data_IF_349855132392
#
_entry.id   IF_349855132392
#
_cell.length_a   1.000
_cell.length_b   1.000
_cell.length_c   1.000
_cell.angle_alpha   90.00
_cell.angle_beta   90.00
_cell.angle_gamma   90.00
#
_symmetry.space_group_name_H-M   'P 1'
#
loop_
_entity.id
_entity.type
_entity.pdbx_description
1 polymer ?
#
# COMPACT_ATOMS: atom_id res chain seq x y z
N UNK A 1 -10.38 -2.05 34.53
CA UNK A 1 -10.97 -1.59 32.70
C UNK A 1 -11.28 -2.67 32.07
N UNK A 2 -11.99 -2.79 30.96
CA UNK A 2 -12.50 -3.85 30.06
C UNK A 2 -11.13 -3.42 29.00
N UNK A 3 -11.01 -4.75 28.66
CA UNK A 3 -9.33 -4.37 27.45
C UNK A 3 -10.04 -4.06 26.60
N UNK A 4 -9.01 -3.31 25.82
CA UNK A 4 -9.62 -2.42 24.75
C UNK A 4 -9.25 -3.61 23.67
N UNK A 5 -10.55 -3.30 22.80
CA UNK A 5 -10.80 -4.42 21.29
C UNK A 5 -11.38 -3.32 20.22
N UNK A 6 -10.58 -3.25 18.98
CA UNK A 6 -10.98 -3.44 18.07
C UNK A 6 -11.26 -3.90 16.81
N UNK A 7 -11.77 -3.60 15.69
CA UNK A 7 -11.89 -4.96 14.42
C UNK A 7 -11.53 -4.26 13.08
N UNK A 8 -11.19 -4.22 12.33
CA UNK A 8 -11.09 -3.99 10.82
C UNK A 8 -12.09 -4.64 10.63
N UNK A 9 -13.14 -4.18 9.02
CA UNK A 9 -14.29 -4.71 8.60
C UNK A 9 -14.30 -4.38 7.54
N UNK A 10 -13.47 -4.99 6.65
CA UNK A 10 -14.25 -4.90 5.42
C UNK A 10 -14.90 -5.53 4.05
N UNK A 11 -15.68 -5.17 3.54
CA UNK A 11 -16.51 -5.64 2.83
C UNK A 11 -15.43 -6.39 1.23
N UNK A 12 -15.55 -7.81 1.01
CA UNK A 12 -14.86 -7.93 0.12
C UNK A 12 -15.33 -8.02 -1.49
N UNK A 13 -15.71 -6.77 -2.11
CA UNK A 13 -16.21 -6.52 -3.39
C UNK A 13 -15.05 -5.84 -3.97
N UNK A 14 -13.99 -6.04 -3.34
CA UNK A 14 -12.19 -5.19 -4.08
C UNK A 14 -11.31 -5.54 -3.63
N UNK A 15 -10.14 -5.65 -4.03
CA UNK A 15 -9.05 -5.74 -3.61
C UNK A 15 -8.80 -4.64 -2.26
N UNK A 16 -8.10 -4.89 -1.38
CA UNK A 16 -7.50 -3.99 -0.49
C UNK A 16 -6.78 -2.70 -0.96
N UNK A 17 -7.56 -1.38 -1.13
CA UNK A 17 -6.82 -0.57 -1.33
C UNK A 17 -5.87 -0.16 -0.03
N UNK A 18 -5.30 1.18 -0.40
CA UNK A 18 -4.44 1.95 0.54
C UNK A 18 -4.72 2.42 1.56
N UNK A 19 -6.35 3.18 1.25
CA UNK A 19 -7.46 3.31 2.92
C UNK A 19 -7.99 2.92 3.80
N UNK A 20 -7.91 1.62 3.11
CA UNK A 20 -8.56 0.14 3.63
C UNK A 20 -7.42 0.02 4.45
N UNK A 21 -5.89 -0.47 4.08
CA UNK A 21 -4.94 -0.67 4.89
C UNK A 21 -4.98 0.73 6.00
N UNK A 22 -4.62 1.76 5.58
CA UNK A 22 -4.33 2.52 6.69
C UNK A 22 -5.52 2.17 7.64
N UNK A 23 -6.76 2.15 7.58
CA UNK A 23 -7.88 2.46 8.83
C UNK A 23 -7.87 0.88 9.57
N UNK A 24 -7.23 -0.14 9.12
CA UNK A 24 -6.67 -1.05 9.38
C UNK A 24 -5.63 -1.54 10.67
N UNK A 25 -4.94 -0.57 9.76
CA UNK A 25 -3.34 -0.26 10.87
C UNK A 25 -3.36 0.91 11.72
N UNK A 26 -4.38 1.55 11.50
CA UNK A 26 -4.85 2.61 12.88
C UNK A 26 -5.54 1.60 13.99
N UNK A 27 -6.62 0.92 13.14
CA UNK A 27 -7.29 0.23 14.52
C UNK A 27 -6.36 -1.31 14.72
N UNK A 28 -5.61 -1.26 14.17
CA UNK A 28 -4.60 -2.27 15.36
C UNK A 28 -3.99 -1.93 15.62
N UNK A 29 -3.28 -0.57 15.57
CA UNK A 29 -1.94 0.05 16.43
C UNK A 29 -2.60 0.69 17.66
N UNK A 30 -4.10 1.11 17.21
CA UNK A 30 -5.13 1.27 18.75
C UNK A 30 -4.83 0.58 19.77
N UNK A 31 -5.01 -0.69 19.29
CA UNK A 31 -5.26 -2.06 19.54
C UNK A 31 -4.10 -2.22 20.91
N UNK A 32 -3.19 -2.26 19.78
CA UNK A 32 -1.63 -3.23 20.64
C UNK A 32 -0.95 -1.76 21.09
N UNK A 33 -1.06 -1.01 20.89
CA UNK A 33 -0.48 0.13 22.12
C UNK A 33 -1.13 0.64 23.53
N UNK A 34 -2.10 -0.20 23.53
CA UNK A 34 -3.17 -0.53 24.79
C UNK A 34 -3.13 -1.84 25.16
N UNK A 35 -2.24 -3.08 24.90
CA UNK A 35 -2.11 -4.30 25.08
C UNK A 35 -3.25 -4.74 24.79
N UNK A 36 -4.42 -4.29 24.10
CA UNK A 36 -5.96 -4.86 23.63
C UNK A 36 -5.77 -5.96 22.39
N UNK A 37 -6.76 -6.57 21.65
CA UNK A 37 -7.05 -7.01 20.71
C UNK A 37 -7.17 -6.77 19.04
N UNK A 38 -6.63 -6.75 18.19
CA UNK A 38 -7.72 -5.92 16.76
C UNK A 38 -8.70 -7.65 16.61
N UNK A 39 -9.37 -7.40 15.66
CA UNK A 39 -10.07 -8.68 14.95
C UNK A 39 -10.48 -8.33 13.53
N UNK A 40 -10.42 -8.92 12.76
CA UNK A 40 -10.62 -8.90 11.14
C UNK A 40 -11.89 -10.06 11.36
N UNK A 41 -12.85 -8.71 10.73
CA UNK A 41 -14.39 -9.24 10.17
C UNK A 41 -14.67 -9.14 8.90
N UNK A 42 -14.85 -10.31 7.95
CA UNK A 42 -15.14 -10.22 6.37
C UNK A 42 -16.83 -9.65 6.39
N UNK A 43 -16.85 -8.35 6.01
CA UNK A 43 -18.35 -8.05 5.57
C UNK A 43 -19.29 -8.83 4.64
N UNK A 44 -19.55 -10.15 4.18
CA UNK A 44 -19.77 -11.25 3.51
C UNK A 44 -21.14 -11.20 2.68
N UNK A 45 -22.17 -9.95 3.19
CA UNK A 45 -23.24 -10.65 3.25
C UNK A 45 -23.81 -9.92 2.03
N UNK A 46 -23.53 -9.10 0.88
CA UNK A 46 -23.92 -9.27 -0.10
C UNK A 46 -23.27 -9.96 -1.29
N UNK A 47 -23.76 -11.28 -1.46
CA UNK A 47 -23.13 -12.49 -1.94
C UNK A 47 -23.19 -11.55 -3.64
N UNK A 48 -23.60 -10.84 -4.23
CA UNK A 48 -23.59 -10.57 -5.57
C UNK A 48 -22.01 -10.21 -5.64
N UNK A 49 -22.11 -9.22 -4.95
CA UNK A 49 -20.52 -8.50 -4.84
C UNK A 49 -19.50 -9.20 -4.40
N UNK A 50 -19.25 -9.72 -3.08
CA UNK A 50 -18.23 -10.85 -2.61
C UNK A 50 -18.27 -11.75 -3.56
N UNK A 51 -16.95 -11.51 -2.96
CA UNK A 51 -15.79 -13.35 -4.06
C UNK A 51 -14.95 -13.42 -2.90
N UNK A 52 -14.40 -14.98 -2.76
CA UNK A 52 -13.41 -15.70 -2.22
C UNK A 52 -11.97 -15.22 -2.72
N UNK A 53 -11.83 -14.58 -3.88
CA UNK A 53 -10.89 -14.07 -4.69
C UNK A 53 -10.50 -12.71 -3.44
N UNK A 54 -11.38 -12.09 -3.55
CA UNK A 54 -10.81 -10.92 -2.61
C UNK A 54 -10.75 -10.80 -1.45
N UNK A 55 -11.59 -11.80 -0.39
CA UNK A 55 -11.12 -12.12 0.60
C UNK A 55 -9.79 -12.57 1.06
N UNK A 56 -9.33 -13.46 0.19
CA UNK A 56 -8.33 -13.89 0.12
C UNK A 56 -6.82 -13.23 -0.11
N UNK A 57 -7.07 -11.99 -1.04
CA UNK A 57 -6.28 -11.25 -0.93
C UNK A 57 -6.06 -10.00 0.03
N UNK A 58 -7.13 -9.99 0.84
CA UNK A 58 -7.19 -9.02 1.56
C UNK A 58 -6.62 -9.70 2.73
N UNK A 59 -6.46 -10.84 3.01
CA UNK A 59 -6.15 -11.54 4.37
C UNK A 59 -4.42 -11.95 3.69
N UNK A 60 -3.89 -12.07 2.78
CA UNK A 60 -2.66 -12.18 2.12
C UNK A 60 -2.22 -10.65 2.42
N UNK A 61 -2.68 -9.34 1.61
CA UNK A 61 -2.53 -8.24 2.10
C UNK A 61 -1.96 -7.70 3.53
N UNK A 62 -2.75 -7.96 4.88
CA UNK A 62 -2.38 -8.10 6.04
C UNK A 62 -1.39 -8.56 6.38
N UNK A 63 -1.02 -10.26 6.05
CA UNK A 63 0.20 -10.80 5.97
C UNK A 63 0.90 -10.27 5.80
N UNK A 64 1.29 -9.92 4.13
CA UNK A 64 2.21 -8.92 3.86
C UNK A 64 3.10 -7.86 4.84
N UNK A 65 1.58 -7.22 5.04
CA UNK A 65 2.26 -5.79 5.87
C UNK A 65 2.72 -6.33 7.59
N UNK A 66 2.86 -7.84 7.67
CA UNK A 66 2.86 -7.72 8.85
C UNK A 66 2.21 -7.38 10.10
N UNK A 67 1.09 -7.44 9.74
CA UNK A 67 -0.38 -7.11 10.45
C UNK A 67 -1.17 -8.37 10.87
N UNK A 68 -1.08 -8.83 12.41
CA UNK A 68 -1.82 -9.60 12.10
C UNK A 68 -3.32 -9.34 13.46
N UNK A 69 -3.99 -10.45 13.65
CA UNK A 69 -5.17 -10.58 14.35
C UNK A 69 -5.31 -11.63 15.21
N UNK A 70 -6.37 -11.18 16.34
CA UNK A 70 -6.10 -12.00 17.84
C UNK A 70 -6.90 -12.78 17.86
N UNK A 71 -7.93 -13.14 16.67
CA UNK A 71 -8.77 -14.22 16.77
C UNK A 71 -9.26 -14.81 15.14
N UNK A 72 -9.61 -16.17 15.11
CA UNK A 72 -9.55 -15.98 13.84
C UNK A 72 -10.37 -15.29 13.01
N UNK A 73 -11.10 -14.90 11.84
CA UNK A 73 -11.51 -14.37 11.10
C UNK A 73 -13.00 -14.39 10.83
N UNK A 74 -13.68 -13.34 11.38
CA UNK A 74 -14.87 -13.22 11.24
C UNK A 74 -15.50 -13.20 9.99
N UNK A 75 -16.79 -13.71 9.26
CA UNK A 75 -17.17 -13.99 8.67
C UNK A 75 -19.03 -13.42 8.80
N UNK A 76 -19.65 -12.60 8.17
CA UNK A 76 -20.77 -12.34 8.58
C UNK A 76 -21.91 -12.91 8.25
N UNK A 77 -21.62 -13.63 6.98
CA UNK A 77 -22.71 -14.13 6.46
C UNK A 77 -22.80 -15.84 6.96
N UNK A 78 -22.21 -16.03 8.53
CA UNK A 78 -22.11 -17.50 9.11
C UNK A 78 -23.56 -17.22 10.29
N UNK A 79 -23.75 -15.50 10.18
CA UNK A 79 -24.46 -15.34 11.48
C UNK A 79 -25.67 -14.51 11.38
N UNK A 80 -26.17 -15.11 10.49
CA UNK A 80 -27.79 -15.05 9.79
C UNK A 80 -29.02 -15.18 10.26
N UNK A 81 -29.02 -16.66 11.26
CA UNK A 81 -29.28 -17.06 12.25
C UNK A 81 -29.45 -16.01 13.42
N UNK A 82 -28.22 -15.44 14.04
CA UNK A 82 -27.94 -14.70 15.16
C UNK A 82 -28.81 -13.27 14.34
N UNK A 83 -28.31 -13.11 13.63
CA UNK A 83 -28.98 -11.64 13.21
C UNK A 83 -30.57 -11.33 13.08
N UNK A 84 -31.32 -12.97 12.64
CA UNK A 84 -33.02 -12.80 12.96
C UNK A 84 -32.84 -12.74 14.49
N UNK A 85 -32.41 -13.49 15.39
CA UNK A 85 -32.61 -13.72 16.85
C UNK A 85 -32.94 -12.20 17.16
N UNK A 86 -31.76 -11.27 16.63
CA UNK A 86 -31.48 -9.80 17.67
C UNK A 86 -32.77 -9.13 16.83
N UNK A 87 -33.20 -9.48 15.64
CA UNK A 87 -34.37 -8.43 14.90
C UNK A 87 -35.75 -9.02 15.79
N UNK A 88 -35.90 -10.08 15.93
CA UNK A 88 -37.09 -10.29 16.76
C UNK A 88 -37.06 -9.98 18.20
N UNK A 89 -36.12 -9.77 18.84
CA UNK A 89 -35.70 -8.82 19.86
C UNK A 89 -36.25 -7.46 19.79
N UNK A 90 -35.85 -6.75 19.11
CA UNK A 90 -36.08 -5.46 18.92
C UNK A 90 -37.62 -5.44 18.33
N UNK A 91 -38.20 -6.19 17.85
CA UNK A 91 -39.76 -6.25 17.52
C UNK A 91 -40.23 -6.65 19.21
N UNK A 92 -40.19 -7.40 19.89
CA UNK A 92 -40.45 -7.73 21.26
C UNK A 92 -40.39 -6.44 22.49
N UNK A 93 -39.13 -5.64 21.87
CA UNK A 93 -39.44 -4.70 23.05
C UNK A 93 -39.77 -3.33 22.35
N UNK A 94 -40.29 -3.44 21.46
CA UNK A 94 -40.91 -1.99 20.54
C UNK A 94 -39.74 -1.50 20.30
N UNK A 95 -38.78 -1.59 19.97
CA UNK A 95 -37.72 -0.65 19.21
C UNK A 95 -37.50 -0.92 17.29
N UNK A 96 -38.66 -1.98 17.09
CA UNK A 96 -38.76 -2.06 15.50
C UNK A 96 -39.97 -2.38 14.80
N UNK A 97 -40.36 -2.71 14.39
CA UNK A 97 -41.40 -3.09 13.50
C UNK A 97 -42.01 -3.45 12.15
N UNK A 98 -42.89 -4.32 11.99
CA UNK A 98 -42.99 -4.59 9.98
C UNK A 98 -43.97 -3.44 9.41
N UNK A 99 -43.34 -3.39 8.14
CA UNK A 99 -44.50 -2.45 7.32
C UNK A 99 -44.18 -2.84 5.82
N UNK A 100 -45.16 -2.40 5.09
CA UNK A 100 -44.96 -3.07 3.56
C UNK A 100 -44.51 -2.34 2.96
N UNK A 101 -43.47 -2.22 2.08
CA UNK A 101 -42.95 -1.49 0.97
C UNK A 101 -42.04 -0.72 1.25
N UNK A 102 -41.38 -0.04 0.47
CA UNK A 102 -40.51 1.07 0.42
C UNK A 102 -40.62 2.44 0.66
N UNK A 103 -41.90 2.80 0.92
CA UNK A 103 -42.81 4.16 1.32
C UNK A 103 -42.20 4.34 2.74
N UNK A 104 -41.29 5.41 3.20
CA UNK A 104 -40.93 5.82 4.60
C UNK A 104 -41.72 6.45 5.00
N UNK A 105 -43.10 7.31 4.05
CA UNK A 105 -44.27 8.10 4.99
C UNK A 105 -45.49 7.73 4.98
N UNK A 106 -45.51 6.16 4.65
CA UNK A 106 -46.14 5.07 4.56
C UNK A 106 -46.25 4.22 6.10
N UNK A 107 -44.79 4.19 6.13
CA UNK A 107 -44.25 3.55 7.01
C UNK A 107 -44.65 4.17 7.82
N UNK A 108 -43.56 4.95 8.27
CA UNK A 108 -44.39 6.01 9.36
C UNK A 108 -45.77 5.82 10.14
N UNK A 109 -46.61 5.69 9.13
CA UNK A 109 -48.31 5.78 9.60
C UNK A 109 -48.42 4.29 10.12
N UNK A 110 -47.86 3.04 9.78
CA UNK A 110 -47.57 1.67 9.90
C UNK A 110 -46.74 1.62 11.41
N UNK A 111 -46.39 2.15 11.97
CA UNK A 111 -45.45 2.25 13.23
C UNK A 111 -46.20 1.13 14.70
N UNK A 112 -47.84 1.71 14.44
CA UNK A 112 -48.57 1.43 15.76
C UNK A 112 -49.36 0.25 14.97
N UNK A 113 -49.37 -0.50 13.90
CA UNK A 113 -49.94 -1.45 13.23
C UNK A 113 -49.72 -2.45 13.44
N UNK A 114 -48.47 -3.10 14.01
CA UNK A 114 -48.35 -4.27 14.58
C UNK A 114 -48.31 -5.31 13.30
N UNK A 115 -47.84 -5.12 11.96
CA UNK A 115 -48.21 -5.95 11.39
C UNK A 115 -47.45 -7.03 11.37
N UNK A 116 -47.98 -8.60 11.18
CA UNK A 116 -46.72 -10.21 11.42
C UNK A 116 -46.23 -10.10 9.93
N UNK A 117 -44.76 -10.64 10.56
CA UNK A 117 -44.34 -10.73 9.39
C UNK A 117 -45.11 -11.54 8.21
N UNK A 118 -44.45 -11.09 6.75
CA UNK A 118 -45.70 -11.86 6.11
C UNK A 118 -44.23 -11.53 4.44
N UNK A 119 -45.02 -12.07 3.17
CA UNK A 119 -44.12 -12.41 2.44
C UNK A 119 -44.29 -10.66 2.05
N UNK A 120 -43.01 -10.10 0.98
CA UNK A 120 -42.90 -8.82 0.86
C UNK A 120 -42.87 -7.32 1.79
N UNK A 121 -43.28 -8.12 3.08
CA UNK A 121 -42.72 -6.93 4.26
C UNK A 121 -41.14 -6.70 4.71
N UNK A 122 -41.02 -5.67 5.31
CA UNK A 122 -39.77 -5.67 5.87
C UNK A 122 -39.88 -4.88 7.31
N UNK A 123 -38.49 -5.49 8.26
CA UNK A 123 -38.34 -4.81 9.70
C UNK A 123 -37.81 -3.57 9.86
N UNK A 124 -38.35 -2.28 9.90
CA UNK A 124 -37.52 -1.26 10.53
C UNK A 124 -37.53 -0.70 11.52
N UNK A 125 -35.93 -0.50 11.75
CA UNK A 125 -35.59 0.45 13.03
C UNK A 125 -36.30 1.42 13.51
N UNK A 126 -36.82 1.80 14.89
CA UNK A 126 -37.62 2.86 15.15
C UNK A 126 -36.55 3.57 15.49
N UNK A 127 -36.14 4.71 15.15
CA UNK A 127 -35.81 5.86 15.60
C UNK A 127 -36.24 6.80 15.90
N UNK A 128 -35.25 7.48 17.58
CA UNK A 128 -36.09 8.63 18.25
C UNK A 128 -36.64 9.61 17.86
N UNK A 129 -37.70 10.13 17.90
CA UNK A 129 -38.23 11.51 17.08
C UNK A 129 -37.82 12.73 17.61
N UNK A 130 -37.21 12.74 19.11
CA UNK A 130 -37.15 14.01 19.81
C UNK A 130 -35.77 14.00 20.39
N UNK A 131 -35.13 15.42 21.03
CA UNK A 131 -33.90 15.37 21.28
C UNK A 131 -32.82 15.06 20.33
N UNK A 132 -32.06 15.15 20.77
CA UNK A 132 -30.61 14.60 20.04
C UNK A 132 -29.77 13.58 20.20
N UNK A 133 -29.18 12.86 19.01
CA UNK A 133 -27.78 11.70 19.22
C UNK A 133 -26.61 12.09 19.41
N UNK A 134 -25.71 12.44 20.09
CA UNK A 134 -24.27 12.76 20.33
C UNK A 134 -23.29 11.65 20.63
N UNK A 135 -22.08 12.06 20.24
CA UNK A 135 -20.97 11.21 20.62
C UNK A 135 -19.87 11.80 20.58
N UNK A 136 -18.79 11.35 21.70
CA UNK A 136 -17.54 12.09 21.21
C UNK A 136 -16.54 10.93 20.43
N UNK A 137 -16.48 11.67 18.96
CA UNK A 137 -15.25 11.26 18.47
C UNK A 137 -13.78 11.28 18.78
N UNK A 138 -12.60 10.41 18.56
CA UNK A 138 -11.33 10.35 18.94
C UNK A 138 -10.61 11.02 18.23
N UNK A 139 -11.12 11.66 16.91
CA UNK A 139 -10.56 12.54 15.78
C UNK A 139 -11.74 13.82 15.93
N UNK A 140 -12.43 13.82 15.31
CA UNK A 140 -13.47 15.04 15.12
C UNK A 140 -13.93 15.87 16.53
N UNK A 141 -13.83 14.82 17.47
CA UNK A 141 -14.46 15.36 19.06
C UNK A 141 -15.77 15.04 18.72
N UNK A 142 -17.02 16.40 19.24
CA UNK A 142 -18.46 16.00 19.58
C UNK A 142 -19.10 16.13 18.58
N UNK A 143 -19.84 15.32 18.38
CA UNK A 143 -20.67 14.86 17.09
C UNK A 143 -21.98 15.22 17.26
N UNK A 144 -22.82 15.88 16.82
CA UNK A 144 -24.22 15.45 17.08
C UNK A 144 -25.84 15.93 15.84
N UNK A 145 -26.68 15.06 16.26
CA UNK A 145 -27.64 15.42 15.13
C UNK A 145 -28.64 15.28 15.45
N UNK A 146 -29.75 16.37 15.80
CA UNK A 146 -31.45 16.41 16.19
C UNK A 146 -32.29 14.89 15.49
N UNK A 147 -32.61 14.69 16.55
CA UNK A 147 -33.09 12.96 16.01
C UNK A 147 -34.60 13.07 15.20
N UNK A 148 -35.14 14.37 15.14
CA UNK A 148 -36.03 14.20 13.54
C UNK A 148 -35.11 14.44 12.05
N UNK A 149 -33.51 14.65 12.17
CA UNK A 149 -33.11 14.28 10.88
C UNK A 149 -32.83 12.84 10.35
N UNK A 150 -33.29 11.95 12.30
CA UNK A 150 -33.29 10.36 11.68
C UNK A 150 -34.46 9.71 11.40
N UNK A 151 -33.95 9.60 9.90
CA UNK A 151 -35.19 8.77 9.28
C UNK A 151 -35.23 7.24 9.88
N UNK A 152 -36.64 6.59 10.39
CA UNK A 152 -36.06 4.62 10.41
C UNK A 152 -35.60 4.36 8.81
N UNK A 153 -34.60 3.04 9.48
CA UNK A 153 -34.03 2.51 8.05
C UNK A 153 -34.19 0.65 8.39
N UNK A 154 -34.33 0.43 7.37
CA UNK A 154 -34.90 -1.27 6.86
C UNK A 154 -33.79 -1.62 8.13
N UNK A 155 -34.03 -3.06 8.73
CA UNK A 155 -32.78 -3.83 9.34
C UNK A 155 -32.73 -5.28 8.78
N UNK A 156 -34.21 -5.53 8.26
CA UNK A 156 -34.54 -6.99 7.89
C UNK A 156 -35.04 -6.57 6.35
N UNK A 157 -34.43 -7.19 5.22
CA UNK A 157 -35.56 -7.10 4.05
C UNK A 157 -36.42 -8.22 4.05
N UNK A 158 -37.16 -8.09 2.71
CA UNK A 158 -38.13 -8.95 2.44
C UNK A 158 -37.73 -10.34 2.30
N UNK A 159 -36.57 -10.79 1.80
CA UNK A 159 -35.80 -11.42 1.91
C UNK A 159 -35.55 -12.20 3.03
N UNK A 160 -35.50 -12.00 4.20
CA UNK A 160 -35.10 -12.15 5.58
C UNK A 160 -33.51 -11.63 5.42
N UNK A 161 -32.82 -11.06 4.54
CA UNK A 161 -31.32 -10.53 5.05
C UNK A 161 -31.54 -9.90 5.74
N UNK A 162 -30.29 -9.41 6.62
CA UNK A 162 -30.06 -8.54 7.37
C UNK A 162 -29.61 -7.22 6.90
N UNK A 163 -29.60 -5.89 7.24
CA UNK A 163 -28.91 -4.88 6.86
C UNK A 163 -27.50 -4.51 7.41
N UNK A 164 -26.57 -3.52 6.35
CA UNK A 164 -25.83 -3.21 7.02
C UNK A 164 -24.85 -2.35 8.39
N UNK A 165 -26.00 -1.63 8.25
CA UNK A 165 -25.88 -1.07 10.01
C UNK A 165 -26.19 -2.10 11.35
N UNK A 166 -27.10 -2.80 10.69
CA UNK A 166 -27.69 -3.54 11.70
C UNK A 166 -26.28 -5.02 12.00
N UNK A 167 -26.34 -5.70 10.95
CA UNK A 167 -24.97 -6.24 11.12
C UNK A 167 -23.95 -6.25 12.39
N UNK A 168 -23.74 -4.94 11.17
CA UNK A 168 -22.08 -4.28 12.21
C UNK A 168 -22.62 -4.32 13.92
N UNK A 169 -23.15 -3.78 14.24
CA UNK A 169 -24.35 -3.61 15.80
C UNK A 169 -24.17 -4.73 16.02
N UNK A 170 -24.77 -5.96 15.95
CA UNK A 170 -24.56 -7.36 16.27
C UNK A 170 -23.57 -7.90 16.68
N UNK A 171 -22.60 -7.74 15.35
CA UNK A 171 -21.34 -8.38 15.52
C UNK A 171 -20.76 -7.29 16.26
N UNK A 172 -20.58 -6.75 16.51
CA UNK A 172 -19.76 -5.20 17.32
C UNK A 172 -20.18 -5.82 18.73
N UNK A 173 -21.41 -6.06 19.43
CA UNK A 173 -21.73 -6.82 20.75
C UNK A 173 -21.00 -7.95 20.67
N UNK A 174 -21.31 -9.33 19.73
CA UNK A 174 -20.78 -10.21 19.98
C UNK A 174 -19.76 -10.83 20.42
N UNK A 175 -18.69 -9.92 19.48
CA UNK A 175 -17.04 -9.81 19.84
C UNK A 175 -16.84 -8.29 20.60
N UNK A 176 -17.75 -7.95 21.57
CA UNK A 176 -17.14 -7.34 22.78
C UNK A 176 -16.56 -6.08 22.29
N UNK A 177 -16.53 -5.39 21.07
CA UNK A 177 -16.17 -4.58 20.25
C UNK A 177 -15.94 -2.87 20.92
N UNK A 178 -14.71 -2.72 22.26
CA UNK A 178 -14.73 -1.21 22.65
C UNK A 178 -14.84 0.09 21.86
N UNK A 179 -13.82 -0.58 20.96
CA UNK A 179 -13.27 1.11 19.93
C UNK A 179 -14.09 0.39 18.81
N UNK A 180 -13.86 1.83 17.51
CA UNK A 180 -14.09 1.53 16.21
C UNK A 180 -13.48 2.81 15.80
N UNK A 181 -12.67 2.14 15.30
CA UNK A 181 -11.80 3.28 14.25
C UNK A 181 -11.46 2.83 12.62
N UNK A 182 -12.12 3.71 12.42
CA UNK A 182 -12.96 3.48 10.37
C UNK A 182 -12.82 4.87 9.88
N UNK A 183 -13.34 4.59 8.76
CA UNK A 183 -13.20 6.01 7.31
C UNK A 183 -14.35 6.98 8.06
N UNK A 184 -14.45 8.03 7.74
CA UNK A 184 -15.18 9.38 8.09
C UNK A 184 -16.17 9.62 6.85
N UNK A 185 -16.64 8.47 6.43
CA UNK A 185 -17.04 8.09 5.38
C UNK A 185 -18.91 7.16 6.07
N UNK A 186 -18.52 6.80 7.03
CA UNK A 186 -19.21 6.47 8.29
C UNK A 186 -19.94 7.22 9.44
N UNK A 187 -19.49 8.59 9.37
CA UNK A 187 -20.01 9.33 10.56
C UNK A 187 -21.59 9.51 10.90
N UNK A 188 -22.23 9.15 9.37
CA UNK A 188 -23.95 9.67 9.32
C UNK A 188 -24.54 7.83 9.89
N UNK A 189 -23.82 6.82 9.38
CA UNK A 189 -23.75 5.65 10.21
C UNK A 189 -23.65 5.57 11.56
N UNK A 190 -23.14 6.46 12.33
CA UNK A 190 -22.93 6.19 13.79
C UNK A 190 -23.74 6.62 14.43
N UNK A 191 -25.01 7.65 13.92
CA UNK A 191 -26.17 7.99 14.56
C UNK A 191 -27.03 6.46 14.84
N UNK A 192 -27.68 5.77 13.46
CA UNK A 192 -28.22 4.95 13.20
C UNK A 192 -27.58 3.75 14.54
N UNK A 193 -26.23 3.08 14.37
CA UNK A 193 -25.55 2.60 15.37
C UNK A 193 -25.74 2.35 17.13
N UNK A 194 -25.73 3.73 17.19
CA UNK A 194 -25.65 4.19 18.37
C UNK A 194 -26.98 3.81 19.11
N UNK A 195 -28.00 4.28 18.18
CA UNK A 195 -29.56 3.98 18.85
C UNK A 195 -29.56 2.76 18.99
N UNK A 196 -29.39 1.85 18.09
CA UNK A 196 -29.16 0.45 18.08
C UNK A 196 -28.65 0.11 19.18
N UNK A 197 -27.41 -0.11 19.71
CA UNK A 197 -26.81 -0.23 20.50
C UNK A 197 -27.64 0.01 22.20
N UNK A 198 -28.11 1.18 22.12
CA UNK A 198 -29.02 1.95 23.51
C UNK A 198 -30.77 1.31 23.16
N UNK A 199 -31.46 0.74 22.07
CA UNK A 199 -32.42 -0.25 22.11
C UNK A 199 -31.80 -2.00 22.39
N UNK A 200 -31.11 -2.13 22.60
CA UNK A 200 -30.68 -3.23 23.34
C UNK A 200 -29.86 -3.21 24.69
N UNK A 201 -30.35 -1.74 25.11
CA UNK A 201 -29.58 -1.71 26.34
C UNK A 201 -27.87 -2.09 26.80
N UNK A 202 -27.31 -1.75 25.67
CA UNK A 202 -26.07 -2.37 25.62
C UNK A 202 -25.10 -1.54 25.68
N UNK A 203 -23.75 -1.22 25.94
CA UNK A 203 -22.71 -0.27 26.00
C UNK A 203 -22.44 0.31 24.86
N UNK A 204 -22.07 1.54 24.25
CA UNK A 204 -21.71 2.03 22.87
C UNK A 204 -20.47 2.15 22.59
N UNK A 205 -20.08 1.38 21.90
CA UNK A 205 -18.18 1.81 21.62
C UNK A 205 -17.97 3.02 21.44
N UNK A 206 -16.87 3.44 21.38
CA UNK A 206 -15.98 5.01 21.27
C UNK A 206 -15.86 4.97 19.81
N UNK A 207 -15.76 5.85 19.35
CA UNK A 207 -15.60 6.07 17.71
C UNK A 207 -14.68 6.74 17.37
N UNK A 208 -13.47 6.50 16.22
CA UNK A 208 -12.67 7.34 15.75
C UNK A 208 -12.84 7.29 14.31
N UNK A 209 -13.47 8.49 13.43
CA UNK A 209 -13.57 8.55 12.37
C UNK A 209 -12.10 9.05 11.45
N UNK A 210 -11.37 8.51 10.83
CA UNK A 210 -10.32 9.02 10.18
C UNK A 210 -10.28 9.63 8.83
N UNK A 211 -9.93 10.93 8.30
CA UNK A 211 -10.43 11.63 7.12
C UNK A 211 -9.93 10.67 6.34
N UNK A 212 -10.62 10.87 5.06
CA UNK A 212 -10.40 9.93 3.45
C UNK A 212 -8.37 10.51 3.09
N UNK A 213 -8.26 9.59 2.30
CA UNK A 213 -6.53 9.58 1.32
C UNK A 213 -7.10 10.70 0.29
N UNK A 214 -6.27 11.96 -0.18
CA UNK A 214 -6.66 12.43 -1.48
C UNK A 214 -5.67 12.19 -2.50
N UNK A 215 -5.57 12.23 -3.52
CA UNK A 215 -4.95 12.65 -5.03
C UNK A 215 -4.05 13.94 -4.65
N UNK A 216 -3.35 13.90 -5.02
CA UNK A 216 -2.35 15.64 -5.27
C UNK A 216 -2.95 16.12 -5.96
N UNK A 217 -4.60 15.77 -7.16
CA UNK A 217 -5.84 16.91 -7.28
C UNK A 217 -6.47 17.20 -6.28
N UNK A 218 -6.57 17.03 -5.05
CA UNK A 218 -7.10 17.31 -4.15
C UNK A 218 -8.57 16.52 -3.78
N UNK A 219 -8.55 15.37 -4.95
CA UNK A 219 -9.83 14.92 -5.07
C UNK A 219 -10.29 13.65 -4.26
N UNK A 220 -10.64 13.00 -3.45
CA UNK A 220 -10.95 11.20 -3.02
C UNK A 220 -9.58 10.22 -3.84
N UNK A 221 -8.44 10.08 -2.99
CA UNK A 221 -7.94 8.78 -4.09
C UNK A 221 -8.60 7.87 -4.65
N UNK A 222 -8.21 7.86 -5.86
CA UNK A 222 -8.68 6.71 -7.08
C UNK A 222 -8.00 6.37 -7.93
N UNK A 223 -8.02 4.93 -8.18
CA UNK A 223 -6.96 3.86 -9.48
C UNK A 223 -6.65 5.37 -10.45
N UNK A 224 -6.63 6.51 -11.01
CA UNK A 224 -6.22 7.47 -11.50
C UNK A 224 -4.93 8.25 -10.56
N UNK A 225 -4.54 8.18 -9.02
CA UNK A 225 -4.11 8.78 -8.33
C UNK A 225 -2.68 7.26 -7.74
N UNK A 226 -3.09 6.67 -8.33
CA UNK A 226 -2.24 5.42 -8.17
C UNK A 226 -3.09 4.70 -6.49
N UNK A 227 -4.37 4.61 -6.19
CA UNK A 227 -4.90 4.03 -5.35
C UNK A 227 -4.80 2.16 -6.02
N UNK A 228 -3.92 2.02 -5.56
CA UNK A 228 -3.66 0.40 -6.64
C UNK A 228 -3.81 -0.28 -5.16
N UNK A 229 -4.24 -1.59 -5.43
CA UNK A 229 -4.47 -2.52 -4.22
C UNK A 229 -3.13 -2.38 -3.44
N UNK A 230 -2.89 -3.32 -2.25
CA UNK A 230 -2.01 -3.62 -1.60
C UNK A 230 -0.97 -4.60 -2.15
N UNK A 231 -1.60 -5.15 -2.99
CA UNK A 231 -0.78 -6.24 -3.26
C UNK A 231 -0.06 -5.96 -5.09
N UNK A 232 -0.44 -4.79 -5.32
CA UNK A 232 0.18 -4.30 -6.61
C UNK A 232 1.16 -3.52 -5.91
N UNK A 233 1.41 -2.78 -5.03
CA UNK A 233 2.28 -1.90 -4.15
C UNK A 233 3.82 -2.92 -3.99
N UNK A 234 3.52 -4.32 -3.44
CA UNK A 234 4.47 -5.37 -3.60
C UNK A 234 5.08 -5.32 -4.62
N UNK A 235 4.14 -5.83 -5.75
CA UNK A 235 4.46 -6.23 -6.84
C UNK A 235 5.30 -5.15 -7.95
N UNK A 236 5.36 -3.78 -7.33
CA UNK A 236 5.96 -2.48 -7.54
C UNK A 236 7.63 -2.84 -7.17
N UNK A 237 7.84 -3.65 -6.21
CA UNK A 237 8.97 -3.85 -5.13
C UNK A 237 8.89 -3.19 -4.06
N UNK A 238 8.07 -2.01 -3.48
CA UNK A 238 8.20 -1.48 -2.43
C UNK A 238 7.73 -2.81 -1.41
N UNK A 239 8.60 -2.16 -0.13
CA UNK A 239 9.00 -3.24 1.09
C UNK A 239 7.82 -2.76 1.93
N UNK A 240 7.10 -3.81 2.54
CA UNK A 240 6.47 -4.06 3.73
C UNK A 240 6.33 -2.88 4.48
N UNK A 241 7.24 -2.59 5.11
CA UNK A 241 8.08 -1.94 6.37
C UNK A 241 7.47 -0.16 6.01
N UNK A 242 7.65 -0.03 4.51
CA UNK A 242 8.31 1.21 4.13
C UNK A 242 6.52 1.38 3.34
N UNK A 243 6.01 0.82 2.93
CA UNK A 243 4.60 0.85 2.78
C UNK A 243 3.77 1.44 4.33
N UNK A 244 3.85 0.29 5.49
CA UNK A 244 3.34 0.93 6.98
C UNK A 244 3.71 2.02 7.05
N UNK A 245 4.74 2.08 7.25
CA UNK A 245 5.14 3.48 7.92
C UNK A 245 4.54 4.99 6.87
N UNK A 246 4.44 4.48 5.96
CA UNK A 246 4.02 5.58 4.79
C UNK A 246 2.40 5.65 5.58
N UNK A 247 1.69 4.89 5.55
CA UNK A 247 0.67 4.65 6.06
C UNK A 247 -0.13 5.20 7.22
N UNK A 248 0.74 4.81 8.37
CA UNK A 248 0.89 5.55 9.56
C UNK A 248 1.09 7.07 9.41
N UNK A 249 1.91 7.66 8.99
CA UNK A 249 2.18 9.11 8.18
C UNK A 249 1.01 9.57 7.43
N UNK A 250 0.10 8.98 6.57
CA UNK A 250 -1.38 9.26 6.21
C UNK A 250 -2.24 9.99 7.25
N UNK A 251 -1.87 10.39 8.31
CA UNK A 251 -3.30 10.53 9.53
C UNK A 251 -2.42 10.56 10.78
N UNK A 252 -1.33 9.94 11.00
CA UNK A 252 -0.98 10.05 12.59
C UNK A 252 0.40 11.11 12.41
N UNK A 253 1.00 11.61 13.64
CA UNK A 253 1.86 12.20 13.69
C UNK A 253 2.10 12.02 15.34
N UNK A 254 3.94 12.24 15.71
CA UNK A 254 4.24 12.33 16.77
C UNK A 254 5.79 12.99 16.22
N UNK A 255 5.47 14.03 16.32
CA UNK A 255 6.03 15.44 16.40
C UNK A 255 6.86 15.46 15.16
N UNK A 256 8.20 15.73 14.89
CA UNK A 256 8.57 15.99 13.32
C UNK A 256 9.33 14.32 12.99
N UNK A 257 9.11 13.43 13.41
CA UNK A 257 9.63 11.99 13.28
C UNK A 257 8.61 10.95 12.46
N UNK A 258 9.71 10.94 10.87
CA UNK A 258 9.05 10.23 10.44
C UNK A 258 9.05 8.83 9.68
N UNK A 259 10.26 8.26 10.32
CA UNK A 259 10.75 7.10 10.21
C UNK A 259 10.23 6.17 11.87
N UNK A 260 9.40 5.09 11.53
CA UNK A 260 9.16 4.61 12.81
C UNK A 260 9.25 2.78 12.21
N UNK A 261 10.10 1.67 12.97
CA UNK A 261 9.83 0.67 12.73
C UNK A 261 8.82 -0.27 13.90
N UNK A 262 8.61 -1.11 13.54
CA UNK A 262 7.30 -1.98 13.87
C UNK A 262 7.04 -2.20 14.97
N UNK A 263 8.04 -2.32 16.13
CA UNK A 263 8.13 -2.10 17.12
C UNK A 263 7.34 -0.49 18.22
N UNK A 264 8.41 0.18 17.87
CA UNK A 264 8.54 1.87 17.44
C UNK A 264 7.22 1.92 17.18
N UNK A 265 6.10 2.10 16.14
CA UNK A 265 4.76 2.18 16.02
C UNK A 265 4.22 1.56 17.15
N UNK A 266 4.25 0.06 17.46
CA UNK A 266 2.92 -0.27 18.98
C UNK A 266 3.46 0.54 19.80
N UNK A 267 4.80 0.73 20.10
CA UNK A 267 4.94 1.44 21.39
C UNK A 267 3.95 3.06 21.59
N UNK A 268 4.61 3.74 20.45
CA UNK A 268 4.78 5.79 20.59
C UNK A 268 3.31 5.28 20.04
N UNK A 269 2.02 4.64 19.27
CA UNK A 269 1.13 5.29 18.81
C UNK A 269 0.19 6.00 19.93
N UNK A 270 0.17 5.61 21.35
CA UNK A 270 -0.78 6.63 22.12
C UNK A 270 -0.11 7.83 22.26
N UNK A 271 1.09 8.07 22.32
CA UNK A 271 1.74 9.34 22.35
C UNK A 271 1.36 10.23 21.19
N UNK A 272 1.20 9.89 20.17
CA UNK A 272 0.68 10.58 19.06
C UNK A 272 -0.57 11.08 19.01
N UNK A 273 -0.96 11.84 17.46
CA UNK A 273 -2.22 12.13 17.51
C UNK A 273 -2.75 11.72 15.97
N UNK A 274 -3.70 11.13 15.65
CA UNK A 274 -4.27 11.15 14.70
C UNK A 274 -5.29 12.67 14.28
N UNK A 275 -4.80 12.59 12.85
CA UNK A 275 -5.06 13.95 12.36
C UNK A 275 -6.21 14.03 11.98
N UNK A 276 -6.99 15.27 12.01
CA UNK A 276 -8.23 15.71 11.63
C UNK A 276 -8.24 16.01 10.35
N UNK A 277 -7.28 16.23 9.56
CA UNK A 277 -7.45 17.12 8.46
C UNK A 277 -6.98 15.81 7.18
N UNK A 278 -7.56 15.53 6.50
CA UNK A 278 -7.26 14.84 5.04
C UNK A 278 -6.03 14.96 4.88
N UNK A 279 -5.32 13.38 4.47
CA UNK A 279 -3.48 13.43 3.97
C UNK A 279 -3.69 13.46 2.62
N UNK A 280 -2.78 13.84 1.74
CA UNK A 280 -2.48 13.57 0.13
C UNK A 280 -1.36 12.43 0.25
N UNK A 281 -1.72 11.55 -0.99
CA UNK A 281 -0.78 10.36 -1.07
C UNK A 281 -0.23 11.27 -2.29
N UNK A 282 1.75 10.85 -2.20
CA UNK A 282 2.45 10.99 -2.59
C UNK A 282 3.41 9.94 -2.97
N UNK A 283 3.67 9.59 -4.44
CA UNK A 283 4.11 8.27 -4.89
C UNK A 283 5.55 8.86 -4.74
N UNK A 284 6.18 9.99 -4.35
CA UNK A 284 7.84 10.21 -4.07
C UNK A 284 7.79 9.89 -2.89
N UNK A 285 6.82 10.05 -2.15
CA UNK A 285 7.07 10.41 -0.63
C UNK A 285 7.49 8.75 -0.31
N UNK A 286 6.42 8.17 -1.25
CA UNK A 286 6.35 6.48 -0.53
C UNK A 286 7.41 6.17 -0.94
N UNK A 287 8.48 6.36 -1.97
CA UNK A 287 9.34 5.83 -2.53
C UNK A 287 10.58 6.57 -1.75
N UNK A 288 10.40 7.60 -1.33
CA UNK A 288 11.66 8.05 -0.58
C UNK A 288 11.74 6.77 1.17
N UNK A 289 10.14 6.60 1.53
CA UNK A 289 10.14 5.51 2.27
C UNK A 289 10.94 4.54 2.08
N UNK A 290 10.77 3.75 1.04
CA UNK A 290 11.51 3.10 0.66
C UNK A 290 12.81 2.76 0.53
N UNK A 291 13.33 3.92 -0.11
CA UNK A 291 14.59 3.95 -0.35
C UNK A 291 15.65 3.57 1.25
N UNK A 292 14.73 4.88 1.95
CA UNK A 292 15.34 4.41 3.49
C UNK A 292 15.63 2.78 4.04
N UNK A 293 14.51 2.20 3.88
CA UNK A 293 14.41 0.80 4.56
C UNK A 293 15.08 -0.28 3.55
N UNK A 294 15.40 -0.14 2.06
CA UNK A 294 16.34 0.04 1.88
C UNK A 294 17.73 -0.37 1.80
N UNK A 295 18.16 1.04 2.60
CA UNK A 295 19.29 1.71 2.11
C UNK A 295 20.14 0.89 4.01
N UNK A 296 18.72 0.70 4.95
CA UNK A 296 18.94 0.09 5.70
C UNK A 296 19.55 -1.18 5.87
N UNK A 297 18.92 -2.09 5.16
CA UNK A 297 18.69 -3.83 5.16
C UNK A 297 20.59 -4.21 4.57
N UNK A 298 20.60 -5.36 5.44
CA UNK A 298 22.31 -5.84 4.89
C UNK A 298 21.95 -6.51 3.94
N UNK A 299 23.21 -7.10 2.98
CA UNK A 299 23.28 -7.67 2.03
C UNK A 299 22.56 -8.69 1.59
N UNK A 300 22.46 -9.69 2.75
CA UNK A 300 21.90 -10.43 2.82
C UNK A 300 20.28 -10.58 3.03
N UNK A 301 19.63 -9.57 3.74
CA UNK A 301 18.26 -9.05 3.87
C UNK A 301 18.17 -8.69 2.17
N UNK A 302 19.16 -8.24 1.45
CA UNK A 302 18.69 -7.56 0.05
C UNK A 302 18.33 -8.61 -0.92
N UNK A 303 19.45 -9.29 -0.84
CA UNK A 303 19.52 -10.31 -1.41
C UNK A 303 18.01 -11.57 -1.48
N UNK A 304 17.63 -11.76 -0.36
CA UNK A 304 16.13 -12.45 -0.11
C UNK A 304 15.67 -11.83 -0.46
N UNK A 305 15.10 -10.19 -0.03
CA UNK A 305 14.18 -9.75 -0.38
C UNK A 305 13.85 -9.70 -2.64
N UNK A 306 15.41 -9.38 -2.79
CA UNK A 306 14.98 -9.38 -5.00
C UNK A 306 14.75 -10.64 -4.76
N UNK A 307 15.11 -11.73 -4.58
CA UNK A 307 14.43 -13.48 -5.05
C UNK A 307 14.79 -13.44 -6.22
N UNK A 308 16.08 -12.72 -6.77
CA UNK A 308 16.57 -13.37 -8.50
C UNK A 308 17.69 -14.24 -8.56
N UNK A 309 17.88 -15.37 -9.44
CA UNK A 309 18.84 -16.22 -9.69
C UNK A 309 20.78 -15.67 -9.41
N UNK A 310 20.06 -14.37 -10.10
CA UNK A 310 21.33 -13.56 -10.46
C UNK A 310 22.56 -12.94 -9.45
N UNK A 311 21.30 -12.76 -8.07
CA UNK A 311 21.46 -12.60 -6.89
C UNK A 311 21.98 -13.82 -5.87
N UNK A 312 22.63 -14.84 -6.07
CA UNK A 312 22.69 -15.94 -4.95
C UNK A 312 23.88 -15.31 -3.51
N UNK A 313 23.98 -14.25 -3.87
CA UNK A 313 24.47 -14.16 -2.45
C UNK A 313 26.82 -14.42 -2.63
N UNK A 314 26.98 -14.53 -3.79
CA UNK A 314 28.61 -14.47 -3.97
C UNK A 314 29.36 -13.11 -4.32
N UNK A 315 30.31 -13.37 -4.45
CA UNK A 315 31.06 -12.34 -4.21
C UNK A 315 30.92 -11.24 -5.45
N UNK A 316 30.54 -12.07 -6.76
CA UNK A 316 30.58 -10.81 -7.93
C UNK A 316 28.84 -10.65 -8.02
N UNK A 317 27.96 -11.32 -7.16
CA UNK A 317 26.58 -10.72 -6.79
C UNK A 317 26.63 -9.31 -6.00
N UNK A 318 27.10 -9.66 -4.79
CA UNK A 318 27.27 -8.76 -4.32
C UNK A 318 28.01 -7.46 -4.43
N UNK A 319 29.25 -7.61 -4.80
CA UNK A 319 29.59 -6.50 -6.13
C UNK A 319 28.83 -5.69 -6.74
N UNK A 320 28.05 -5.77 -7.46
CA UNK A 320 26.65 -5.75 -8.27
C UNK A 320 26.05 -5.20 -7.43
N UNK A 321 25.76 -5.50 -6.52
CA UNK A 321 24.18 -4.99 -5.77
C UNK A 321 24.75 -3.83 -4.69
N UNK A 322 25.62 -3.79 -4.39
CA UNK A 322 26.69 -2.63 -3.60
C UNK A 322 26.99 -1.57 -4.96
N UNK A 323 26.88 -1.70 -5.89
CA UNK A 323 27.67 -1.16 -7.19
C UNK A 323 25.84 -0.26 -7.32
N UNK A 324 24.88 -0.73 -7.45
CA UNK A 324 23.85 0.07 -7.81
C UNK A 324 22.97 0.01 -6.71
N UNK A 325 23.17 -0.08 -5.80
CA UNK A 325 22.53 0.27 -4.31
C UNK A 325 21.67 1.54 -4.31
N UNK A 326 22.91 2.30 -4.88
CA UNK A 326 22.40 4.08 -4.60
C UNK A 326 20.97 4.59 -5.43
N UNK A 327 21.02 3.88 -6.17
CA UNK A 327 19.64 4.33 -7.65
C UNK A 327 19.35 3.20 -7.72
N UNK A 328 18.97 2.43 -7.00
CA UNK A 328 17.40 1.62 -6.40
C UNK A 328 16.90 2.48 -5.51
N UNK A 329 15.45 2.53 -5.61
CA UNK A 329 14.22 2.91 -4.62
C UNK A 329 13.43 1.96 -4.77
N UNK A 330 12.97 0.82 -5.48
CA UNK A 330 12.24 -0.21 -5.40
C UNK A 330 13.60 -1.64 -5.37
N UNK A 331 12.73 -2.69 -4.94
CA UNK A 331 13.53 -4.09 -4.96
C UNK A 331 14.00 -4.61 -6.91
N UNK A 332 12.72 -3.92 -7.37
CA UNK A 332 12.54 -4.40 -9.11
C UNK A 332 13.97 -3.83 -9.49
N UNK A 333 13.90 -2.35 -9.20
CA UNK A 333 15.05 -1.48 -9.63
C UNK A 333 16.87 -2.41 -9.50
N UNK A 334 16.94 -3.11 -8.49
CA UNK A 334 17.89 -4.22 -8.67
C UNK A 334 18.01 -4.82 -9.58
N UNK A 335 17.11 -5.43 -10.14
CA UNK A 335 16.60 -6.33 -11.22
C UNK A 335 16.84 -5.43 -12.69
N UNK A 336 16.57 -4.14 -12.76
CA UNK A 336 16.43 -3.42 -14.04
C UNK A 336 18.14 -3.31 -14.05
N UNK A 337 18.72 -2.42 -12.87
CA UNK A 337 19.84 -1.40 -13.30
C UNK A 337 20.89 -2.89 -13.08
N UNK A 338 20.91 -3.98 -12.73
CA UNK A 338 21.72 -5.27 -12.84
C UNK A 338 21.92 -5.58 -13.91
N UNK A 339 21.08 -5.95 -14.87
CA UNK A 339 20.97 -6.41 -15.65
C UNK A 339 22.41 -7.08 -16.89
N UNK A 340 23.18 -5.60 -17.38
CA UNK A 340 23.87 -5.78 -17.82
C UNK A 340 25.13 -6.36 -17.45
N UNK A 341 25.08 -6.14 -16.13
CA UNK A 341 26.56 -7.50 -15.30
C UNK A 341 25.80 -8.93 -15.46
N UNK A 342 25.15 -9.26 -15.35
CA UNK A 342 24.85 -10.60 -15.65
C UNK A 342 24.14 -11.44 -17.35
N UNK A 343 24.44 -10.20 -18.47
CA UNK A 343 24.10 -10.59 -19.45
C UNK A 343 24.58 -9.36 -20.38
N UNK A 344 24.98 -10.19 -21.91
CA UNK A 344 25.40 -9.18 -22.71
C UNK A 344 25.01 -8.47 -23.22
N UNK A 345 24.42 -6.69 -23.77
CA UNK A 345 23.94 -6.08 -24.20
C UNK A 345 23.66 -6.59 -25.54
N UNK A 346 22.38 -6.83 -26.16
CA UNK A 346 21.86 -7.24 -27.35
C UNK A 346 21.63 -6.18 -28.71
N UNK A 347 20.66 -5.29 -27.33
CA UNK A 347 20.40 -4.07 -28.17
C UNK A 347 20.98 -2.89 -27.83
N UNK A 348 20.94 -1.48 -28.61
CA UNK A 348 21.12 -0.35 -28.41
C UNK A 348 20.09 0.92 -28.89
N UNK A 349 19.84 1.36 -28.36
CA UNK A 349 19.10 2.16 -28.89
C UNK A 349 19.34 3.60 -29.97
N UNK A 350 18.95 3.37 -31.04
CA UNK A 350 19.49 4.43 -32.12
C UNK A 350 19.57 6.00 -31.67
N UNK A 351 18.85 6.15 -31.16
CA UNK A 351 18.62 7.73 -30.43
C UNK A 351 20.20 8.04 -29.44
N UNK A 352 20.64 6.93 -28.72
CA UNK A 352 21.63 7.05 -27.54
C UNK A 352 22.73 6.97 -28.33
N UNK A 353 23.00 5.73 -29.60
CA UNK A 353 24.38 5.77 -30.45
C UNK A 353 24.65 7.23 -31.38
N UNK A 354 23.03 7.85 -31.76
CA UNK A 354 23.39 8.98 -32.64
C UNK A 354 23.91 10.05 -31.94
N UNK A 355 23.20 10.17 -30.41
CA UNK A 355 23.98 11.19 -29.83
C UNK A 355 25.41 11.44 -28.85
N UNK A 356 25.46 10.13 -29.13
CA UNK A 356 26.64 9.92 -27.94
C UNK A 356 27.79 9.24 -29.08
N UNK A 357 28.22 8.39 -29.88
CA UNK A 357 28.67 8.55 -31.01
C UNK A 357 28.97 9.36 -32.38
N UNK A 358 29.71 10.39 -32.18
CA UNK A 358 30.21 11.31 -33.08
C UNK A 358 31.15 10.73 -33.98
N UNK A 359 31.87 11.26 -34.52
CA UNK A 359 33.15 11.64 -35.77
C UNK A 359 34.08 11.10 -35.25
N UNK A 360 34.84 10.53 -34.93
CA UNK A 360 36.69 10.01 -34.09
C UNK A 360 36.42 8.81 -32.92
N UNK A 361 34.70 9.05 -32.52
CA UNK A 361 34.37 7.73 -31.51
C UNK A 361 35.15 6.51 -31.47
N UNK A 362 35.42 5.40 -32.70
CA UNK A 362 35.43 4.49 -33.34
C UNK A 362 36.89 4.33 -32.86
N UNK A 363 37.94 5.68 -33.49
CA UNK A 363 39.18 5.67 -33.14
C UNK A 363 39.84 5.97 -31.71
N UNK A 364 38.44 6.58 -30.68
CA UNK A 364 38.91 6.87 -29.27
C UNK A 364 39.04 5.28 -28.54
N UNK A 365 38.02 4.88 -29.33
CA UNK A 365 37.53 3.76 -28.48
C UNK A 365 38.30 2.51 -28.65
N UNK A 366 38.37 2.72 -30.13
CA UNK A 366 40.18 1.47 -30.57
C UNK A 366 41.04 2.04 -29.68
N UNK A 367 41.90 3.38 -29.68
CA UNK A 367 42.71 3.30 -28.24
C UNK A 367 42.54 2.90 -26.97
N UNK A 368 41.85 3.50 -26.66
CA UNK A 368 41.44 3.20 -25.52
C UNK A 368 40.99 1.65 -24.93
N UNK A 369 40.64 0.76 -26.20
CA UNK A 369 41.17 -1.13 -25.84
C UNK A 369 42.00 -1.18 -26.15
N UNK A 370 42.86 -0.74 -26.55
CA UNK A 370 44.32 -1.34 -26.82
C UNK A 370 44.77 -0.63 -25.54
N UNK A 371 44.91 0.40 -25.03
CA UNK A 371 45.31 0.65 -23.26
C UNK A 371 44.45 -0.25 -22.23
N UNK A 372 43.67 -0.45 -22.62
CA UNK A 372 42.97 -1.67 -21.52
C UNK A 372 43.45 -2.98 -21.64
N UNK A 373 43.60 -3.15 -22.68
CA UNK A 373 44.62 -4.95 -23.29
C UNK A 373 45.58 -4.75 -22.57
N UNK A 374 46.55 -4.11 -22.63
CA UNK A 374 47.85 -3.78 -22.07
C UNK A 374 48.16 -3.75 -20.31
N UNK A 375 46.92 -3.75 -19.68
CA UNK A 375 46.85 -3.26 -18.24
C UNK A 375 46.98 -4.60 -17.85
N UNK A 376 48.49 -4.43 -16.83
CA UNK A 376 48.58 -5.27 -15.63
C UNK A 376 47.32 -5.73 -14.57
N UNK A 377 46.99 -5.00 -14.04
CA UNK A 377 46.20 -4.49 -12.86
C UNK A 377 44.64 -4.16 -13.04
N UNK A 378 44.39 -4.99 -12.76
CA UNK A 378 42.57 -4.55 -13.36
C UNK A 378 41.43 -4.36 -12.20
N UNK A 379 41.91 -2.76 -11.63
CA UNK A 379 41.20 -2.53 -10.72
C UNK A 379 40.65 -0.83 -11.04
N UNK A 380 39.82 -0.54 -10.19
CA UNK A 380 39.21 0.71 -10.94
C UNK A 380 39.92 2.12 -10.88
N UNK A 381 41.39 1.99 -10.03
CA UNK A 381 42.37 3.44 -9.89
C UNK A 381 42.66 3.10 -11.54
N UNK A 382 43.36 2.17 -11.44
CA UNK A 382 44.29 1.83 -13.03
C UNK A 382 43.38 1.83 -14.04
N UNK A 383 41.99 1.55 -14.26
CA UNK A 383 41.22 1.85 -15.91
C UNK A 383 40.38 3.09 -15.65
N UNK A 384 40.89 3.97 -14.56
CA UNK A 384 40.30 5.09 -14.66
C UNK A 384 41.55 6.07 -14.87
N UNK A 385 42.93 5.90 -14.75
CA UNK A 385 43.82 6.02 -15.56
C UNK A 385 44.14 6.15 -16.85
N UNK A 386 43.96 4.46 -17.00
CA UNK A 386 44.06 4.79 -18.53
C UNK A 386 42.50 5.40 -19.60
N UNK A 387 41.50 5.25 -18.49
CA UNK A 387 40.72 6.41 -19.34
C UNK A 387 41.20 8.06 -19.48
N UNK A 388 41.23 7.93 -18.23
CA UNK A 388 42.12 9.64 -18.29
C UNK A 388 43.02 10.34 -19.21
N UNK A 389 44.42 9.29 -19.50
CA UNK A 389 45.45 8.68 -20.38
C UNK A 389 45.03 9.21 -21.61
N UNK A 390 43.66 8.06 -22.32
CA UNK A 390 43.24 8.30 -23.58
C UNK A 390 42.58 9.85 -23.43
N UNK A 391 41.47 10.50 -22.38
CA UNK A 391 41.10 11.68 -23.05
C UNK A 391 42.29 13.02 -23.52
N UNK A 392 43.14 12.93 -22.34
CA UNK A 392 44.34 13.68 -23.02
C UNK A 392 45.34 13.69 -23.98
N UNK A 393 45.56 12.56 -24.37
CA UNK A 393 46.03 12.19 -25.46
C UNK A 393 45.29 12.30 -27.01
N UNK A 394 43.63 11.88 -27.09
CA UNK A 394 43.13 12.53 -28.14
C UNK A 394 42.41 13.94 -28.03
N UNK A 395 42.97 14.74 -27.45
CA UNK A 395 42.43 16.41 -26.57
C UNK A 395 40.87 16.11 -27.29
N UNK A 396 39.90 15.83 -26.23
CA UNK A 396 38.52 15.77 -26.08
C UNK A 396 38.13 15.91 -24.60
N UNK A 397 36.98 16.08 -24.65
CA UNK A 397 36.40 15.94 -23.38
C UNK A 397 36.07 14.68 -22.51
N UNK A 398 35.75 14.73 -21.24
CA UNK A 398 35.49 12.90 -21.03
C UNK A 398 34.44 12.55 -21.55
N UNK A 399 33.37 13.36 -21.84
CA UNK A 399 31.82 12.67 -22.19
C UNK A 399 31.83 12.19 -23.65
N UNK A 400 32.99 12.78 -25.08
CA UNK A 400 33.03 12.04 -25.91
C UNK A 400 33.65 10.72 -25.82
N UNK A 401 34.89 10.36 -24.96
CA UNK A 401 34.83 8.45 -24.44
C UNK A 401 33.99 8.11 -23.50
N UNK A 402 33.95 8.18 -22.44
CA UNK A 402 32.89 7.96 -20.94
C UNK A 402 31.39 7.40 -21.61
N UNK A 403 30.98 8.64 -22.13
CA UNK A 403 29.59 7.31 -22.40
C UNK A 403 29.52 7.02 -23.63
N UNK A 404 30.58 6.76 -24.71
CA UNK A 404 30.26 5.69 -26.17
C UNK A 404 30.99 4.38 -25.01
N UNK A 405 31.73 4.54 -24.02
CA UNK A 405 32.49 3.62 -23.52
C UNK A 405 31.37 2.65 -22.35
N UNK A 406 30.20 3.99 -21.87
CA UNK A 406 29.63 3.53 -21.03
C UNK A 406 28.17 2.25 -22.36
N UNK A 407 27.99 3.05 -23.10
CA UNK A 407 26.91 2.69 -24.31
C UNK A 407 27.29 1.00 -24.29
N UNK A 408 28.47 1.55 -24.85
CA UNK A 408 29.53 -0.57 -25.23
C UNK A 408 29.18 -1.66 -24.16
N UNK A 409 29.21 -1.11 -23.04
CA UNK A 409 29.21 -1.99 -22.12
C UNK A 409 27.97 -2.49 -21.42
N UNK A 410 26.92 -1.23 -21.22
CA UNK A 410 25.48 -1.38 -20.43
C UNK A 410 24.65 -1.32 -21.64
N UNK A 411 24.45 -0.83 -22.45
CA UNK A 411 23.51 0.00 -23.68
C UNK A 411 23.32 1.13 -22.68
N UNK A 412 22.93 1.72 -21.95
CA UNK A 412 22.14 2.87 -21.31
C UNK A 412 23.38 3.80 -20.63
N UNK A 413 23.00 5.30 -20.90
CA UNK A 413 23.91 6.03 -19.97
C UNK A 413 23.80 6.23 -18.69
N UNK A 414 22.79 5.78 -18.24
CA UNK A 414 22.71 5.44 -16.73
C UNK A 414 23.11 4.21 -16.12
N UNK A 415 24.72 4.20 -15.46
CA UNK A 415 25.07 3.40 -14.77
C UNK A 415 26.13 4.01 -13.55
N UNK A 416 26.20 2.86 -12.54
CA UNK A 416 27.50 3.72 -12.01
C UNK A 416 28.71 4.00 -12.43
N UNK A 417 29.86 4.53 -12.12
CA UNK A 417 31.01 5.16 -12.73
C UNK A 417 31.27 4.12 -13.01
N UNK A 418 32.35 4.85 -14.34
CA UNK A 418 32.49 3.57 -15.79
C UNK A 418 33.37 2.48 -15.43
N UNK A 419 34.51 3.01 -14.65
CA UNK A 419 36.02 2.74 -13.80
C UNK A 419 35.34 1.28 -13.18
N UNK A 420 34.36 1.30 -12.15
CA UNK A 420 33.67 0.86 -11.36
C UNK A 420 32.83 -0.50 -12.22
N UNK A 421 32.34 0.27 -13.36
CA UNK A 421 31.31 -1.12 -14.45
C UNK A 421 32.64 -2.13 -14.89
N UNK A 422 33.70 -1.42 -15.27
CA UNK A 422 34.97 -2.06 -15.89
C UNK A 422 35.21 -2.92 -15.23
N UNK A 423 35.85 -2.66 -13.30
CA UNK A 423 36.29 -3.50 -12.58
C UNK A 423 35.58 -4.65 -12.16
N UNK A 424 34.12 -4.60 -11.77
CA UNK A 424 33.33 -5.43 -11.62
C UNK A 424 33.07 -6.39 -12.57
N UNK A 425 32.74 -5.89 -13.90
CA UNK A 425 33.00 -6.90 -15.52
C UNK A 425 34.48 -8.25 -15.40
N UNK A 426 35.13 -6.97 -15.09
CA UNK A 426 36.39 -8.07 -15.64
C UNK A 426 36.69 -7.63 -16.93
N UNK A 427 37.96 -8.19 -17.53
CA UNK A 427 38.75 -7.30 -18.03
C UNK A 427 38.62 -8.23 -19.83
N UNK A 428 38.22 -9.63 -19.74
CA UNK A 428 37.31 -9.85 -20.78
C UNK A 428 36.62 -9.45 -21.40
N UNK A 429 35.45 -9.68 -20.81
CA UNK A 429 33.93 -9.08 -20.96
C UNK A 429 34.20 -7.98 -21.24
N UNK A 430 35.10 -7.03 -21.02
CA UNK A 430 34.93 -5.44 -21.14
C UNK A 430 35.38 -5.64 -22.62
N UNK A 431 36.38 -6.14 -22.51
CA UNK A 431 37.65 -6.05 -24.57
C UNK A 431 36.57 -6.84 -25.24
N UNK A 432 35.88 -8.04 -25.25
CA UNK A 432 34.88 -8.44 -25.55
C UNK A 432 33.52 -7.47 -26.39
N UNK A 433 33.02 -6.79 -25.05
CA UNK A 433 31.98 -5.79 -25.56
C UNK A 433 32.58 -4.76 -25.96
N UNK A 434 33.62 -3.98 -26.10
CA UNK A 434 34.35 -3.38 -26.87
C UNK A 434 34.29 -3.55 -28.57
N UNK A 435 34.95 -4.79 -28.57
CA UNK A 435 35.07 -4.93 -29.55
C UNK A 435 34.04 -5.56 -30.71
N UNK A 436 32.93 -5.57 -29.95
CA UNK A 436 31.38 -6.26 -30.67
C UNK A 436 30.74 -4.56 -31.24
N UNK A 437 30.80 -3.15 -29.77
CA UNK A 437 30.33 -2.45 -30.30
C UNK A 437 31.34 -1.55 -31.27
N UNK A 438 32.34 -1.81 -31.07
CA UNK A 438 33.43 -0.97 -32.25
C UNK A 438 32.98 -1.62 -33.73
N UNK A 439 32.67 -2.64 -34.05
CA UNK A 439 32.30 -4.03 -35.10
C UNK A 439 31.03 -2.92 -35.58
N UNK A 440 29.96 -3.01 -34.69
CA UNK A 440 28.43 -1.94 -34.77
C UNK A 440 28.85 -0.85 -35.60
N UNK A 441 29.32 0.14 -34.66
CA UNK A 441 29.41 1.40 -35.04
C UNK A 441 30.30 1.60 -36.24
N UNK A 442 31.09 0.95 -36.73
CA UNK A 442 32.00 1.08 -37.98
C UNK A 442 31.20 0.60 -39.09
N UNK A 443 30.14 -0.42 -39.26
CA UNK A 443 29.10 -0.67 -40.33
C UNK A 443 28.15 0.54 -40.30
N UNK A 444 27.82 1.50 -38.67
CA UNK A 444 26.81 2.50 -39.67
C UNK A 444 27.83 3.55 -39.96
N UNK A 445 28.81 3.76 -39.60
CA UNK A 445 29.56 4.91 -40.53
C UNK A 445 29.61 4.37 -42.23
N UNK A 446 29.85 3.33 -42.19
CA UNK A 446 29.87 2.62 -43.57
C UNK A 446 28.33 2.92 -44.62
N UNK A 447 27.52 3.07 -43.85
CA UNK A 447 26.47 3.07 -44.42
C UNK A 447 25.53 4.75 -44.50
N UNK A 448 26.24 5.84 -44.33
CA UNK A 448 26.34 7.33 -44.24
C UNK A 448 27.11 8.07 -45.45
#
# INVERSE_FOLDING_TARGET
MSKIRTRFAPSPTGYLHIGGARTALFAWLYAKSRQGECLLRIEDTDKTRSKDEYTEEIINSFKWLGITFDQETIFQSHNAKRYKEMVDRLLENGSAYVCQGDDIEEDKKSRDLNLLRADNTVVRFKMPEQGSTSFTDLVKGEIQVSNDQLEDFIIERSDGSATYNFCVVVDDLDSKITHVIRGDDHVNNTFKQINVFKAFNEDVPTYGHVPMILGEDGKRLSKRHGALGVGEYSSQGILPEALKNYLLRLGWSKGDQEIFDHHEMEETFVEGTLNQSPATFSMDKLLWFNKHYLDSKSKEQLTNAINNKNFDGGEYSNNVLLAIRDRCSTINDFVVHSSYFFKDPEEFEDTLINKHCKEGTHAYLSLLRSYLSELEKWDQISIKEVIDKTVSEVDVGFGKIGLPLRLALTATVNSPSIDLVCEILGKNIVLKRLDNFLSMIQSLEKDL
#
